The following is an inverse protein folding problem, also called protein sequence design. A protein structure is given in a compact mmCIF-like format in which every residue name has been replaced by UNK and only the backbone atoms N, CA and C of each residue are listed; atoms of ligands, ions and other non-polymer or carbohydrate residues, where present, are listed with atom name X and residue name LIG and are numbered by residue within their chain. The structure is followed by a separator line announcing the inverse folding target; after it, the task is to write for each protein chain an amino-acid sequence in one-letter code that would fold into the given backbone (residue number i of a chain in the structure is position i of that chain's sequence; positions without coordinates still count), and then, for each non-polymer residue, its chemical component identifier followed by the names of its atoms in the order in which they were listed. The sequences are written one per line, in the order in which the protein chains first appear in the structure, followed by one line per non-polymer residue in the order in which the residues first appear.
data_IF_407791181854
#
_entry.id   IF_407791181854
#
_cell.length_a   1.000
_cell.length_b   1.000
_cell.length_c   1.000
_cell.angle_alpha   90.00
_cell.angle_beta   90.00
_cell.angle_gamma   90.00
#
_symmetry.space_group_name_H-M   'P 1'
#
loop_
_entity.id
_entity.type
_entity.pdbx_description
1 polymer ?
#
# COMPACT_ATOMS: atom_id res chain seq x y z
N UNK A 1 31.57 7.19 -14.61
CA UNK A 1 30.50 7.04 -14.20
C UNK A 1 29.54 6.03 -14.06
N UNK A 2 28.88 5.26 -13.17
CA UNK A 2 28.36 4.38 -12.95
C UNK A 2 26.84 4.43 -13.52
N UNK A 3 26.50 4.07 -15.04
CA UNK A 3 25.19 4.23 -15.16
C UNK A 3 24.43 2.83 -14.27
N UNK A 4 23.33 3.21 -13.31
CA UNK A 4 22.14 2.52 -12.87
C UNK A 4 21.14 2.28 -13.82
N UNK A 5 20.80 1.54 -14.33
CA UNK A 5 20.12 0.83 -15.57
C UNK A 5 18.61 1.03 -14.29
N UNK A 6 17.76 1.64 -14.88
CA UNK A 6 16.27 2.04 -14.12
C UNK A 6 15.63 0.38 -14.47
N UNK A 7 15.19 0.08 -13.35
CA UNK A 7 14.74 -1.51 -13.93
C UNK A 7 13.27 -1.60 -14.44
N UNK A 8 13.47 -1.96 -15.58
CA UNK A 8 12.67 -1.67 -16.31
C UNK A 8 11.21 -2.61 -16.18
N UNK A 9 10.72 -1.78 -15.23
CA UNK A 9 9.14 -2.44 -14.66
C UNK A 9 8.31 -2.61 -15.35
N UNK A 10 8.24 -4.32 -16.06
CA UNK A 10 7.33 -4.96 -16.51
C UNK A 10 6.39 -4.90 -15.86
N UNK A 11 5.25 -4.39 -17.15
CA UNK A 11 3.77 -4.38 -16.56
C UNK A 11 3.16 -5.81 -16.32
N UNK A 12 3.21 -6.12 -14.95
CA UNK A 12 2.36 -7.62 -14.65
C UNK A 12 1.21 -7.55 -14.75
N UNK A 13 0.74 -7.18 -15.66
CA UNK A 13 -1.12 -6.61 -16.25
C UNK A 13 -1.67 -8.21 -15.64
N UNK A 14 -1.25 -8.98 -16.08
CA UNK A 14 -1.76 -10.34 -15.77
C UNK A 14 -2.02 -10.44 -14.17
N UNK A 15 -1.01 -9.94 -13.50
CA UNK A 15 -1.04 -10.52 -12.17
C UNK A 15 -1.96 -9.57 -10.98
N UNK A 16 -2.17 -7.91 -11.71
CA UNK A 16 -2.64 -6.96 -11.61
C UNK A 16 -4.03 -6.83 -12.35
N UNK A 17 -4.36 -7.84 -12.82
CA UNK A 17 -5.85 -8.01 -13.30
C UNK A 17 -6.83 -8.96 -12.51
N UNK A 18 -5.47 -10.18 -12.21
CA UNK A 18 -5.98 -10.98 -11.29
C UNK A 18 -6.48 -11.08 -9.70
N UNK A 19 -5.52 -10.01 -9.11
CA UNK A 19 -5.52 -9.11 -8.17
C UNK A 19 -6.71 -8.26 -8.29
N UNK A 20 -7.41 -7.74 -8.77
CA UNK A 20 -8.23 -6.77 -9.02
C UNK A 20 -9.54 -7.61 -8.88
N UNK A 21 -9.39 -9.07 -9.53
CA UNK A 21 -10.39 -9.91 -9.59
C UNK A 21 -10.67 -10.69 -8.63
N UNK A 22 -9.17 -10.69 -7.57
CA UNK A 22 -10.12 -11.83 -6.72
C UNK A 22 -10.34 -10.57 -5.60
N UNK A 23 -10.00 -9.26 -5.39
CA UNK A 23 -10.75 -8.25 -4.32
C UNK A 23 -11.72 -8.58 -5.03
N UNK A 24 -12.48 -7.97 -6.06
CA UNK A 24 -14.13 -7.87 -6.38
C UNK A 24 -14.51 -9.63 -5.74
N UNK A 25 -14.61 -10.34 -5.88
CA UNK A 25 -14.46 -12.16 -5.88
C UNK A 25 -14.86 -11.81 -3.78
N UNK A 26 -13.85 -11.68 -3.00
CA UNK A 26 -13.47 -11.37 -2.15
C UNK A 26 -14.99 -10.49 -1.14
N UNK A 27 -15.15 -9.13 -1.89
CA UNK A 27 -15.52 -8.10 -1.42
C UNK A 27 -17.09 -8.32 -2.08
N UNK A 28 -17.63 -9.09 -2.80
CA UNK A 28 -18.97 -9.93 -2.98
C UNK A 28 -19.54 -10.90 -2.11
N UNK A 29 -18.10 -11.48 -1.27
CA UNK A 29 -18.80 -12.79 -0.11
C UNK A 29 -18.38 -11.82 0.49
N UNK A 30 -17.67 -11.12 1.11
CA UNK A 30 -18.05 -10.01 2.48
C UNK A 30 -19.70 -9.64 2.59
N UNK A 31 -19.58 -9.09 1.33
CA UNK A 31 -21.25 -8.46 1.44
C UNK A 31 -22.59 -9.34 1.55
N UNK A 32 -22.45 -10.40 0.99
CA UNK A 32 -23.53 -11.67 0.80
C UNK A 32 -22.95 -12.36 2.36
N UNK A 33 -22.14 -12.81 2.82
CA UNK A 33 -21.92 -12.65 4.63
C UNK A 33 -22.67 -12.15 5.13
N UNK A 34 -22.92 -10.94 5.16
CA UNK A 34 -23.71 -9.54 5.75
C UNK A 34 -24.65 -9.32 5.61
N UNK A 35 -25.29 -9.67 4.38
CA UNK A 35 -26.30 -9.63 3.85
C UNK A 35 -27.59 -11.16 4.81
N UNK A 36 -26.35 -11.89 5.15
CA UNK A 36 -27.16 -13.34 5.18
C UNK A 36 -27.16 -13.58 6.84
N UNK A 37 -26.80 -12.18 7.68
CA UNK A 37 -26.59 -11.81 8.92
C UNK A 37 -25.64 -12.41 9.71
N UNK A 38 -24.34 -12.38 8.75
CA UNK A 38 -23.12 -12.99 9.60
C UNK A 38 -22.36 -12.01 10.01
N UNK A 39 -21.51 -12.34 10.61
CA UNK A 39 -20.60 -11.36 11.39
C UNK A 39 -18.99 -11.26 10.37
N UNK A 40 -18.42 -9.95 10.19
CA UNK A 40 -17.32 -9.57 9.23
C UNK A 40 -16.34 -10.30 9.72
N UNK A 41 -16.16 -10.91 11.02
CA UNK A 41 -15.24 -11.82 11.90
C UNK A 41 -15.10 -12.84 11.52
N UNK A 42 -16.48 -13.41 10.53
CA UNK A 42 -15.91 -15.12 10.44
C UNK A 42 -15.28 -15.37 8.97
N UNK A 43 -15.03 -14.02 8.14
CA UNK A 43 -14.25 -14.39 6.94
C UNK A 43 -13.31 -14.23 7.17
N UNK A 44 -12.38 -15.24 5.79
CA UNK A 44 -10.92 -15.18 6.24
C UNK A 44 -10.22 -13.81 5.52
N UNK A 45 -9.17 -13.29 6.25
CA UNK A 45 -9.05 -12.03 5.76
C UNK A 45 -8.86 -12.06 4.33
N UNK A 46 -8.43 -11.04 3.23
CA UNK A 46 -8.16 -10.92 2.10
C UNK A 46 -6.98 -11.53 1.85
N UNK A 47 -6.77 -11.62 0.70
CA UNK A 47 -5.03 -12.53 0.57
C UNK A 47 -3.95 -10.29 0.37
N UNK A 48 -2.74 -10.43 1.12
CA UNK A 48 -1.90 -9.09 0.95
C UNK A 48 -2.04 -8.88 -0.45
N UNK A 49 -2.08 -7.74 -1.09
CA UNK A 49 -2.29 -6.55 -2.50
C UNK A 49 -0.79 -6.61 -2.69
N UNK A 50 -0.55 -7.22 -3.63
CA UNK A 50 1.58 -6.38 -3.97
C UNK A 50 1.32 -5.50 -4.38
N UNK A 51 1.99 -4.72 -3.23
CA UNK A 51 1.87 -3.44 -3.31
C UNK A 51 3.73 -3.26 -3.34
N UNK A 52 4.34 -3.84 -4.92
CA UNK A 52 5.59 -3.71 -4.89
C UNK A 52 6.13 -3.12 -5.96
N UNK A 53 5.36 -2.04 -6.33
CA UNK A 53 5.35 -0.93 -7.37
C UNK A 53 5.19 0.16 -6.59
N UNK A 54 5.08 0.12 -4.73
CA UNK A 54 5.64 1.60 -3.90
C UNK A 54 6.91 2.06 -3.50
N UNK A 55 7.16 3.24 -3.64
CA UNK A 55 8.16 4.18 -3.10
C UNK A 55 7.56 4.22 -1.55
N UNK A 56 8.29 4.35 -0.94
CA UNK A 56 8.66 4.62 0.41
C UNK A 56 9.10 5.81 0.71
N UNK A 57 8.99 7.05 1.09
CA UNK A 57 9.12 8.71 1.01
C UNK A 57 9.99 8.43 2.75
N UNK A 58 11.27 9.28 2.43
CA UNK A 58 12.44 9.13 3.74
C UNK A 58 12.04 10.39 4.65
N UNK A 59 11.23 11.01 4.23
CA UNK A 59 10.92 11.98 5.26
C UNK A 59 9.75 11.59 6.43
N UNK A 60 8.88 10.68 5.45
CA UNK A 60 7.48 10.74 6.64
C UNK A 60 7.08 9.05 6.43
N UNK A 61 8.13 8.11 6.08
CA UNK A 61 7.57 6.59 5.83
C UNK A 61 6.40 6.37 5.18
N UNK A 62 5.85 7.01 4.37
CA UNK A 62 4.78 6.67 3.77
C UNK A 62 4.98 6.26 2.81
N UNK A 63 4.15 4.95 2.15
CA UNK A 63 4.16 4.00 1.11
C UNK A 63 3.28 4.89 -0.25
N UNK A 64 3.98 5.43 -1.46
CA UNK A 64 3.23 6.33 -2.87
C UNK A 64 3.31 5.07 -3.63
N UNK A 65 2.87 5.38 -5.19
CA UNK A 65 2.96 4.88 -6.28
C UNK A 65 4.34 5.55 -7.10
N UNK A 66 4.70 5.17 -8.16
CA UNK A 66 5.88 6.02 -8.21
C UNK A 66 5.64 7.49 -9.04
N UNK A 67 4.18 8.17 -9.79
CA UNK A 67 3.98 9.23 -9.89
C UNK A 67 3.26 10.02 -8.89
N UNK A 68 2.94 9.36 -7.56
CA UNK A 68 3.13 10.23 -6.87
C UNK A 68 4.40 10.19 -5.40
N UNK A 69 4.75 9.23 -5.55
CA UNK A 69 6.29 9.35 -5.10
C UNK A 69 6.91 11.02 -5.64
N UNK A 70 7.05 10.72 -7.14
CA UNK A 70 7.98 11.90 -7.34
C UNK A 70 7.10 13.44 -7.09
N UNK A 71 6.25 13.26 -7.10
CA UNK A 71 5.04 14.57 -6.57
C UNK A 71 5.41 15.09 -4.93
N UNK A 72 5.60 13.91 -4.18
CA UNK A 72 5.02 13.75 -3.09
C UNK A 72 7.03 14.13 -2.26
N UNK A 73 7.75 13.18 -2.40
CA UNK A 73 9.48 13.63 -2.12
C UNK A 73 9.50 15.04 -1.74
N UNK A 74 9.70 15.93 -3.17
CA UNK A 74 10.22 16.91 -3.00
C UNK A 74 9.13 18.10 -1.60
N UNK A 75 7.76 17.76 -1.76
CA UNK A 75 6.95 18.67 -1.23
C UNK A 75 7.31 18.10 0.26
N UNK A 76 7.55 16.93 0.85
CA UNK A 76 7.23 16.49 1.87
C UNK A 76 8.69 16.81 2.53
N UNK A 77 10.29 16.74 1.86
CA UNK A 77 10.90 17.68 2.57
C UNK A 77 10.88 18.55 3.13
N UNK A 78 10.49 19.52 2.39
CA UNK A 78 9.98 20.84 3.30
C UNK A 78 8.58 21.06 4.25
N UNK A 79 7.91 20.22 4.32
CA UNK A 79 6.71 19.53 5.21
C UNK A 79 6.84 19.46 6.40
N UNK A 80 7.33 20.42 7.55
CA UNK A 80 7.74 20.21 9.14
C UNK A 80 6.84 19.48 9.55
N UNK A 81 5.41 19.37 9.63
CA UNK A 81 4.25 18.46 10.25
C UNK A 81 4.55 17.05 10.01
N UNK A 82 5.63 16.87 8.97
CA UNK A 82 5.01 15.33 8.16
C UNK A 82 6.42 14.36 8.84
N UNK A 83 7.36 15.06 9.51
CA UNK A 83 8.89 14.34 9.98
C UNK A 83 8.26 13.62 10.75
N UNK A 84 8.68 12.46 11.18
CA UNK A 84 8.81 12.10 12.52
C UNK A 84 9.12 12.73 13.90
N UNK A 85 8.68 13.31 14.66
CA UNK A 85 9.22 14.26 16.08
C UNK A 85 10.05 13.19 16.78
N UNK A 86 11.09 13.74 16.80
CA UNK A 86 12.55 12.61 17.41
C UNK A 86 11.56 12.45 18.83
N UNK A 87 10.90 13.21 19.53
CA UNK A 87 10.11 12.79 20.73
C UNK A 87 9.04 11.89 20.74
N UNK A 88 8.65 11.66 19.73
CA UNK A 88 7.68 10.71 19.47
C UNK A 88 8.07 8.94 20.04
N UNK A 89 6.61 8.75 21.04
CA UNK A 89 7.27 7.24 21.43
C UNK A 89 7.07 6.36 20.48
N UNK A 90 7.72 5.32 20.34
CA UNK A 90 7.84 3.97 19.46
C UNK A 90 6.81 3.42 19.61
N UNK A 91 6.06 3.34 17.96
CA UNK A 91 4.92 2.93 17.78
C UNK A 91 4.70 1.33 18.34
N UNK A 92 3.56 1.25 19.45
CA UNK A 92 3.30 -0.08 19.93
C UNK A 92 3.41 -1.24 19.18
N UNK A 93 4.08 -2.59 19.09
CA UNK A 93 3.91 -3.49 18.68
C UNK A 93 2.14 -3.91 18.70
N UNK A 94 1.57 -4.14 17.26
CA UNK A 94 0.48 -4.80 17.06
C UNK A 94 0.36 -6.42 17.70
N UNK A 95 -0.43 -6.30 18.42
CA UNK A 95 -0.72 -7.94 19.37
C UNK A 95 -1.80 -8.18 18.23
#
# INVERSE_FOLDING_TARGET
RKATKKPEVKSNWRRKHEDFINAIRSAKQMQAHLAAGGKLSDLPPPPASDTSDYIQCPHCGRKFNQAAAERHIPKCEHMLHNKPNPRAPPPKPRR
#
